data_IF_049802049098
#
_entry.id   IF_049802049098
#
_cell.length_a   1.000
_cell.length_b   1.000
_cell.length_c   1.000
_cell.angle_alpha   90.00
_cell.angle_beta   90.00
_cell.angle_gamma   90.00
#
_symmetry.space_group_name_H-M   'P 1'
#
loop_
_entity.id
_entity.type
_entity.pdbx_description
1 polymer ?
#
# COMPACT_ATOMS: atom_id res chain seq x y z
N UNK A 1 -13.93 20.80 16.16
CA UNK A 1 -13.23 19.55 16.46
C UNK A 1 -12.66 19.83 17.72
N UNK A 2 -13.16 18.78 19.58
CA UNK A 2 -12.44 19.13 20.39
C UNK A 2 -11.31 18.34 20.20
N UNK A 3 -10.20 18.81 21.38
CA UNK A 3 -9.27 17.47 21.59
C UNK A 3 -9.38 16.22 22.19
N UNK A 4 -10.80 16.46 22.36
CA UNK A 4 -11.22 15.47 23.30
C UNK A 4 -11.96 14.31 21.73
N UNK A 5 -12.94 14.88 21.02
CA UNK A 5 -13.47 14.04 20.01
C UNK A 5 -11.96 13.83 18.94
N UNK A 6 -11.20 14.53 18.64
CA UNK A 6 -9.59 14.27 18.00
C UNK A 6 -9.27 12.88 18.98
N UNK A 7 -9.02 12.70 20.45
CA UNK A 7 -8.86 11.64 20.56
C UNK A 7 -9.79 9.95 20.49
N UNK A 8 -10.81 10.49 20.50
CA UNK A 8 -11.37 9.54 20.36
C UNK A 8 -11.91 9.04 19.00
N UNK A 9 -11.57 9.87 17.96
CA UNK A 9 -11.52 9.20 16.81
C UNK A 9 -10.23 8.34 15.96
N UNK A 10 -8.89 8.83 16.67
CA UNK A 10 -7.78 8.11 17.37
C UNK A 10 -7.64 6.20 17.71
N UNK A 11 -8.61 6.53 18.86
CA UNK A 11 -8.97 5.59 19.63
C UNK A 11 -9.69 4.34 19.06
N UNK A 12 -10.51 5.07 18.28
CA UNK A 12 -11.75 4.29 17.15
C UNK A 12 -11.01 3.86 16.02
N UNK A 13 -9.80 3.89 15.96
CA UNK A 13 -9.33 3.64 14.42
C UNK A 13 -8.68 2.15 14.30
N UNK A 14 -9.22 1.47 15.42
CA UNK A 14 -7.96 -0.41 15.80
C UNK A 14 -9.44 -1.25 15.15
N UNK A 15 -10.96 -0.82 13.88
CA UNK A 15 -11.21 -1.96 13.23
C UNK A 15 -12.43 -1.11 12.30
N UNK A 16 -11.88 -0.96 11.37
CA UNK A 16 -12.35 -0.17 10.08
C UNK A 16 -12.53 -1.33 9.26
N UNK A 17 -13.99 -0.77 8.56
CA UNK A 17 -14.52 -1.55 7.34
C UNK A 17 -13.31 -1.74 6.72
N UNK A 18 -12.38 -1.26 6.30
CA UNK A 18 -11.39 -1.36 5.27
C UNK A 18 -10.44 -2.28 5.99
N UNK A 19 -10.56 -2.95 7.24
CA UNK A 19 -9.59 -3.64 7.85
C UNK A 19 -10.18 -5.02 7.44
N UNK A 20 -11.94 -5.25 7.72
CA UNK A 20 -12.12 -6.38 7.11
C UNK A 20 -12.51 -6.46 6.17
N UNK A 21 -12.46 -5.70 5.19
CA UNK A 21 -12.30 -5.61 3.72
C UNK A 21 -10.89 -6.21 2.72
N UNK A 22 -9.62 -5.72 3.71
CA UNK A 22 -8.45 -6.35 3.08
C UNK A 22 -8.22 -7.56 3.85
N UNK A 23 -8.63 -8.24 4.69
CA UNK A 23 -8.93 -9.81 5.68
C UNK A 23 -9.80 -10.64 4.20
N UNK A 24 -10.84 -10.29 3.55
CA UNK A 24 -11.22 -10.74 2.72
C UNK A 24 -10.71 -10.89 1.74
N UNK A 25 -10.06 -9.75 1.24
CA UNK A 25 -9.23 -9.86 -0.18
C UNK A 25 -8.05 -10.82 0.18
N UNK A 26 -7.35 -10.58 0.88
CA UNK A 26 -6.36 -11.36 1.41
C UNK A 26 -6.51 -13.22 1.30
N UNK A 27 -8.11 -13.46 1.94
CA UNK A 27 -8.65 -14.77 1.94
C UNK A 27 -8.57 -15.16 0.68
N UNK A 28 -9.26 -14.18 -0.03
CA UNK A 28 -9.43 -15.06 -1.75
C UNK A 28 -7.85 -14.83 -2.72
N UNK A 29 -7.14 -13.96 -2.44
CA UNK A 29 -6.06 -13.95 -2.76
C UNK A 29 -5.16 -16.16 -2.72
N UNK A 30 -5.42 -16.18 -1.03
CA UNK A 30 -5.02 -17.39 -0.76
C UNK A 30 -5.73 -18.67 -1.27
N UNK A 31 -7.06 -18.52 -1.20
CA UNK A 31 -7.97 -19.25 -1.75
C UNK A 31 -7.72 -19.79 -3.62
N UNK A 32 -7.67 -18.62 -4.09
CA UNK A 32 -7.36 -18.33 -5.52
C UNK A 32 -5.61 -18.98 -5.84
N UNK A 33 -4.74 -18.81 -5.14
CA UNK A 33 -3.53 -19.35 -4.86
C UNK A 33 -3.59 -21.03 -4.70
N UNK A 34 -4.33 -21.62 -4.11
CA UNK A 34 -4.69 -22.94 -3.50
C UNK A 34 -5.30 -23.85 -4.81
N UNK A 35 -6.18 -22.85 -5.30
CA UNK A 35 -6.97 -23.78 -7.04
C UNK A 35 -6.28 -23.25 -7.73
N UNK A 36 -5.14 -22.53 -8.04
CA UNK A 36 -4.27 -22.85 -9.10
C UNK A 36 -3.33 -23.91 -9.23
N UNK A 37 -2.59 -24.19 -7.87
CA UNK A 37 -1.41 -25.08 -7.76
C UNK A 37 -1.95 -26.66 -7.94
N UNK A 38 -3.26 -26.83 -7.55
CA UNK A 38 -3.99 -27.91 -7.47
C UNK A 38 -4.48 -28.18 -8.91
N UNK A 39 -5.01 -27.26 -9.60
CA UNK A 39 -5.47 -27.28 -11.09
C UNK A 39 -4.08 -27.49 -11.95
N UNK A 40 -3.23 -26.53 -11.76
CA UNK A 40 -1.64 -26.45 -12.45
C UNK A 40 -1.20 -27.87 -12.63
N UNK A 41 -1.07 -28.90 -11.11
CA UNK A 41 -0.14 -29.96 -11.03
C UNK A 41 -0.91 -30.61 -11.91
N UNK A 42 -2.55 -30.99 -12.13
CA UNK A 42 -3.36 -31.62 -13.05
C UNK A 42 -2.82 -31.69 -13.91
N UNK A 43 -2.74 -30.07 -14.95
CA UNK A 43 -2.17 -29.81 -16.17
C UNK A 43 -1.09 -30.11 -16.46
N UNK A 44 -0.20 -30.15 -15.75
CA UNK A 44 1.28 -30.47 -15.97
C UNK A 44 1.68 -31.50 -15.95
N UNK A 45 1.08 -32.69 -15.50
CA UNK A 45 1.14 -33.72 -14.94
C UNK A 45 1.52 -34.40 -16.45
N UNK A 46 2.97 -35.45 -16.52
CA UNK A 46 3.67 -36.42 -17.68
C UNK A 46 2.37 -37.46 -17.96
N UNK A 47 2.19 -37.46 -18.81
CA UNK A 47 1.54 -38.57 -19.88
C UNK A 47 0.45 -38.16 -19.10
N UNK A 48 -0.84 -39.50 -19.04
CA UNK A 48 -2.16 -39.60 -19.07
C UNK A 48 -2.52 -39.39 -17.65
N UNK A 49 -3.25 -39.25 -16.78
CA UNK A 49 -3.47 -39.04 -15.52
C UNK A 49 -4.30 -40.60 -15.15
N UNK A 50 -3.37 -41.04 -14.41
CA UNK A 50 -3.89 -42.35 -13.56
C UNK A 50 -5.19 -42.73 -13.17
N UNK A 51 -6.23 -43.45 -12.47
CA UNK A 51 -7.47 -43.47 -12.37
C UNK A 51 -7.71 -43.07 -10.53
N UNK A 52 -6.88 -43.28 -10.04
CA UNK A 52 -6.14 -42.76 -9.07
C UNK A 52 -6.37 -40.97 -8.80
N UNK A 53 -5.85 -40.99 -9.29
CA UNK A 53 -5.56 -38.96 -9.57
C UNK A 53 -6.94 -38.75 -9.92
N UNK A 54 -7.87 -39.06 -11.02
CA UNK A 54 -9.05 -38.73 -11.51
C UNK A 54 -9.76 -38.91 -10.19
N UNK A 55 -9.81 -39.99 -9.90
CA UNK A 55 -10.89 -39.96 -8.67
C UNK A 55 -10.69 -39.22 -7.53
N UNK A 56 -8.95 -38.84 -6.90
CA UNK A 56 -9.39 -37.90 -6.18
C UNK A 56 -9.52 -36.88 -6.60
N UNK A 57 -9.42 -36.48 -7.81
CA UNK A 57 -9.57 -35.08 -8.32
C UNK A 57 -11.49 -34.71 -8.30
N UNK A 58 -11.72 -35.76 -9.07
CA UNK A 58 -12.99 -36.00 -8.37
C UNK A 58 -13.75 -35.57 -7.02
N UNK A 59 -13.44 -36.61 -6.04
CA UNK A 59 -14.03 -36.24 -4.88
C UNK A 59 -13.33 -34.86 -4.02
N UNK A 60 -12.23 -34.23 -4.75
CA UNK A 60 -12.11 -32.70 -4.41
C UNK A 60 -12.97 -31.72 -5.39
N UNK A 61 -13.87 -31.72 -6.20
CA UNK A 61 -14.30 -31.72 -7.15
C UNK A 61 -13.58 -30.23 -7.61
N UNK A 62 -12.84 -31.31 -8.54
CA UNK A 62 -10.86 -30.53 -9.12
C UNK A 62 -11.10 -30.90 -10.37
N UNK A 63 -10.55 -30.50 -11.76
CA UNK A 63 -10.98 -31.00 -12.95
C UNK A 63 -10.34 -32.80 -13.14
N UNK A 64 -10.75 -33.37 -13.58
CA UNK A 64 -10.47 -34.86 -14.27
C UNK A 64 -9.91 -35.15 -15.41
N UNK A 65 -9.62 -33.85 -16.27
CA UNK A 65 -8.87 -33.81 -17.85
C UNK A 65 -7.95 -32.61 -17.54
N UNK A 66 -6.50 -32.56 -18.14
CA UNK A 66 -5.49 -31.71 -18.49
C UNK A 66 -6.39 -30.21 -18.74
N UNK A 67 -7.28 -30.67 -20.01
CA UNK A 67 -7.84 -29.34 -20.76
C UNK A 67 -8.43 -28.40 -19.31
N UNK A 68 -9.85 -28.77 -18.58
CA UNK A 68 -10.41 -28.38 -17.40
C UNK A 68 -9.37 -27.95 -16.71
N UNK A 69 -8.17 -28.43 -16.21
CA UNK A 69 -7.31 -28.00 -15.03
C UNK A 69 -6.68 -26.82 -15.85
N UNK A 70 -5.77 -26.95 -17.32
CA UNK A 70 -5.86 -25.50 -17.56
C UNK A 70 -6.31 -24.31 -17.25
N UNK A 71 -7.64 -24.31 -17.53
CA UNK A 71 -8.61 -23.60 -17.70
C UNK A 71 -9.10 -22.84 -16.21
N UNK A 72 -8.98 -23.67 -15.23
CA UNK A 72 -9.38 -23.63 -14.04
C UNK A 72 -7.72 -22.77 -13.31
N UNK A 73 -6.76 -23.38 -13.68
CA UNK A 73 -5.99 -22.67 -13.31
C UNK A 73 -5.94 -21.34 -13.68
N UNK A 74 -5.94 -21.04 -14.96
CA UNK A 74 -6.26 -19.76 -15.75
C UNK A 74 -7.11 -18.96 -14.57
N UNK A 75 -8.36 -19.49 -14.46
CA UNK A 75 -9.21 -18.49 -14.17
C UNK A 75 -8.84 -18.16 -12.52
N UNK A 76 -8.42 -19.22 -11.77
CA UNK A 76 -7.91 -19.34 -10.30
C UNK A 76 -6.67 -17.24 -10.37
N UNK A 77 -6.20 -17.77 -11.15
CA UNK A 77 -4.84 -16.94 -11.13
C UNK A 77 -5.68 -15.36 -11.59
N UNK A 78 -6.57 -15.12 -12.41
CA UNK A 78 -7.57 -13.91 -12.69
C UNK A 78 -7.97 -13.23 -11.55
N UNK A 79 -8.82 -14.70 -10.40
CA UNK A 79 -9.64 -14.19 -9.36
C UNK A 79 -8.51 -13.41 -8.42
N UNK A 80 -7.43 -14.06 -8.39
CA UNK A 80 -6.07 -14.07 -7.43
C UNK A 80 -5.88 -12.62 -7.46
N UNK A 81 -5.62 -12.34 -9.01
CA UNK A 81 -5.36 -10.80 -9.47
C UNK A 81 -5.90 -9.50 -9.29
N UNK A 82 -7.44 -9.93 -9.41
CA UNK A 82 -8.89 -9.13 -8.73
C UNK A 82 -9.09 -9.00 -7.43
N UNK A 83 -8.91 -9.47 -6.89
CA UNK A 83 -8.82 -9.86 -5.50
C UNK A 83 -7.59 -8.97 -5.03
N UNK A 84 -6.54 -9.02 -5.40
CA UNK A 84 -4.90 -8.49 -5.46
C UNK A 84 -5.32 -6.78 -5.26
N UNK A 85 -5.89 -6.62 -6.84
CA UNK A 85 -6.55 -5.08 -7.02
C UNK A 85 -7.13 -4.77 -6.23
N UNK A 86 -8.32 -5.48 -5.29
CA UNK A 86 -9.10 -4.89 -4.51
C UNK A 86 -8.67 -4.36 -3.36
N UNK A 87 -7.25 -5.55 -2.78
CA UNK A 87 -6.65 -5.20 -1.64
C UNK A 87 -5.59 -3.80 -1.75
N UNK A 88 -5.06 -3.55 -3.06
CA UNK A 88 -4.35 -2.17 -3.42
C UNK A 88 -5.47 -1.41 -3.08
N UNK A 89 -6.79 -1.06 -3.15
CA UNK A 89 -7.52 0.32 -3.33
C UNK A 89 -8.03 0.17 -1.32
N UNK A 90 -7.77 -1.26 -0.47
CA UNK A 90 -8.52 -1.16 0.67
C UNK A 90 -7.23 -0.58 1.30
N UNK A 91 -5.99 -1.15 0.83
CA UNK A 91 -4.88 -0.63 1.26
C UNK A 91 -4.64 0.87 1.38
N UNK A 92 -5.04 1.49 0.13
CA UNK A 92 -4.99 2.80 -0.19
C UNK A 92 -5.98 3.83 0.70
N UNK A 93 -7.00 3.36 0.88
CA UNK A 93 -8.21 3.92 1.32
C UNK A 93 -7.79 3.97 3.60
N UNK A 94 -7.50 2.46 3.88
CA UNK A 94 -6.99 2.66 5.05
C UNK A 94 -5.48 3.74 5.35
N UNK A 95 -4.84 3.90 4.71
CA UNK A 95 -3.79 4.68 4.59
C UNK A 95 -4.19 6.43 4.57
N UNK A 96 -5.08 6.38 3.65
CA UNK A 96 -5.66 7.92 3.61
C UNK A 96 -6.22 8.30 4.81
N UNK A 97 -6.80 7.07 5.60
CA UNK A 97 -7.89 7.61 6.80
C UNK A 97 -6.53 7.91 8.10
N UNK A 98 -5.25 7.03 8.02
CA UNK A 98 -4.64 7.53 8.99
C UNK A 98 -3.77 8.73 8.71
N UNK A 99 -3.86 9.04 7.61
CA UNK A 99 -2.83 10.39 7.60
C UNK A 99 -4.15 11.97 7.31
N UNK A 100 -5.14 11.53 7.06
CA UNK A 100 -5.98 12.62 7.61
C UNK A 100 -6.45 12.72 8.98
N UNK A 101 -6.49 11.87 9.55
CA UNK A 101 -6.46 11.77 11.22
C UNK A 101 -4.74 12.63 11.77
N UNK A 102 -3.81 12.18 10.99
CA UNK A 102 -2.55 12.64 11.48
C UNK A 102 -2.59 14.15 11.15
N UNK A 103 -3.09 14.84 9.89
CA UNK A 103 -2.89 15.95 9.18
C UNK A 103 -3.97 17.14 10.18
N UNK A 104 -5.13 16.40 10.61
CA UNK A 104 -6.02 17.13 11.52
C UNK A 104 -5.56 17.46 13.02
N UNK A 105 -4.69 16.42 13.21
CA UNK A 105 -4.09 17.05 14.38
C UNK A 105 -2.75 17.98 14.07
N UNK A 106 -2.28 18.03 12.74
CA UNK A 106 -1.47 19.35 12.57
C UNK A 106 -1.91 20.04 12.44
N UNK A 107 -2.94 20.50 11.85
CA UNK A 107 -4.00 21.41 11.95
C UNK A 107 -4.52 22.10 12.74
N UNK A 108 -5.03 20.95 14.01
CA UNK A 108 -5.41 21.81 15.75
C UNK A 108 -4.24 22.50 15.95
N UNK A 109 -2.52 21.58 16.10
CA UNK A 109 -1.79 22.27 16.33
C UNK A 109 -1.49 23.55 15.62
N UNK A 110 -1.82 23.45 14.22
CA UNK A 110 -1.53 25.40 14.28
C UNK A 110 -2.47 26.15 14.30
N UNK A 111 -3.50 25.77 14.30
CA UNK A 111 -4.80 26.58 14.84
C UNK A 111 -4.20 27.13 16.28
N UNK A 112 -3.71 26.25 16.97
CA UNK A 112 -3.36 27.07 18.40
C UNK A 112 -2.04 27.94 18.28
N UNK A 113 -1.22 27.97 17.30
CA UNK A 113 -0.97 28.99 16.96
C UNK A 113 -1.40 30.17 16.35
N UNK A 114 -2.23 30.11 16.19
CA UNK A 114 -2.91 31.13 14.74
C UNK A 114 -2.43 31.04 13.41
N UNK A 115 -2.29 29.70 13.09
CA UNK A 115 -2.05 29.28 11.45
C UNK A 115 -3.22 28.60 10.87
N UNK A 116 -3.63 28.62 9.99
CA UNK A 116 -4.71 27.71 9.19
C UNK A 116 -4.44 27.11 8.60
N UNK A 117 -4.79 25.64 8.79
CA UNK A 117 -4.14 24.54 7.62
C UNK A 117 -4.52 24.93 6.17
N UNK A 118 -3.71 25.20 5.37
CA UNK A 118 -3.71 25.46 3.84
C UNK A 118 -3.47 24.14 3.25
N UNK A 119 -4.18 23.33 2.48
CA UNK A 119 -4.06 22.00 1.43
C UNK A 119 -3.37 22.49 0.34
N UNK A 120 -3.64 23.74 0.31
CA UNK A 120 -2.80 24.31 -1.27
C UNK A 120 -1.31 24.65 -1.12
N UNK A 121 -1.36 25.59 0.00
CA UNK A 121 0.29 25.67 0.09
C UNK A 121 0.52 25.33 1.61
N UNK A 122 0.40 23.63 1.39
CA UNK A 122 0.60 22.97 2.84
C UNK A 122 2.14 23.54 3.31
N UNK A 123 3.32 23.80 2.32
CA UNK A 123 4.61 23.97 2.50
C UNK A 123 4.60 25.51 3.24
N UNK A 124 4.41 26.31 2.27
CA UNK A 124 4.29 27.87 2.40
C UNK A 124 3.94 28.40 3.20
N UNK A 125 2.24 28.09 3.10
CA UNK A 125 1.34 28.91 4.19
C UNK A 125 0.68 27.79 5.42
N UNK A 126 1.37 27.12 5.33
CA UNK A 126 0.93 26.03 6.91
C UNK A 126 2.00 25.57 7.68
N UNK A 127 2.96 24.62 7.35
CA UNK A 127 4.26 23.80 7.40
C UNK A 127 5.05 24.63 8.11
N UNK A 128 5.51 25.76 6.90
CA UNK A 128 7.18 26.30 7.52
C UNK A 128 6.57 27.49 8.24
N UNK A 129 5.56 27.86 8.88
CA UNK A 129 5.11 28.93 9.77
C UNK A 129 4.60 28.07 11.30
N UNK A 130 4.31 27.06 10.92
CA UNK A 130 4.12 25.96 12.37
C UNK A 130 5.43 26.00 12.34
N UNK A 131 6.40 25.06 12.21
CA UNK A 131 7.61 24.81 12.35
C UNK A 131 8.22 26.01 13.53
N UNK A 132 8.59 26.93 12.88
CA UNK A 132 8.85 28.60 13.23
C UNK A 132 8.34 28.82 14.40
N UNK A 133 7.13 28.25 14.58
CA UNK A 133 6.49 29.03 16.08
C UNK A 133 6.27 27.72 17.37
N UNK A 134 6.49 26.78 17.25
CA UNK A 134 7.09 25.40 17.58
C UNK A 134 8.28 25.42 17.76
N UNK A 135 9.39 25.55 17.15
CA UNK A 135 10.95 25.81 17.35
C UNK A 135 10.93 27.08 18.55
N UNK A 136 10.12 27.95 18.53
CA UNK A 136 10.49 29.22 19.08
C UNK A 136 9.64 28.90 20.43
N UNK A 137 8.76 27.84 20.62
CA UNK A 137 8.31 27.70 21.89
C UNK A 137 9.30 26.13 22.65
N UNK A 138 10.27 25.74 22.03
CA UNK A 138 11.17 24.55 22.34
C UNK A 138 10.65 23.15 23.01
N UNK A 139 9.41 22.93 22.27
CA UNK A 139 8.65 21.93 23.01
C UNK A 139 8.90 20.64 22.23
N UNK A 140 9.48 20.78 20.98
CA UNK A 140 9.74 19.49 20.30
C UNK A 140 10.85 18.96 21.43
N UNK A 141 11.98 19.56 21.88
CA UNK A 141 13.25 18.90 22.75
C UNK A 141 12.57 18.28 23.52
N UNK A 142 11.23 18.39 24.22
CA UNK A 142 10.93 17.80 25.39
C UNK A 142 9.89 16.44 25.38
N UNK A 143 10.08 15.78 23.98
CA UNK A 143 9.22 14.79 23.19
C UNK A 143 10.25 13.47 23.21
N UNK A 144 9.91 12.64 23.49
CA UNK A 144 10.98 11.16 22.98
C UNK A 144 10.33 10.19 21.69
N UNK A 145 11.07 10.35 20.95
CA UNK A 145 11.00 9.73 19.76
C UNK A 145 10.42 8.79 19.46
N UNK A 146 10.33 7.50 20.29
CA UNK A 146 9.26 6.51 20.40
C UNK A 146 8.15 6.01 19.96
N UNK A 147 7.84 7.31 19.86
CA UNK A 147 6.16 7.48 18.94
C UNK A 147 6.44 7.92 18.03
N UNK A 148 7.56 9.23 17.50
CA UNK A 148 7.60 9.74 16.14
C UNK A 148 8.83 8.90 15.65
N UNK A 149 8.42 8.40 13.45
CA UNK A 149 9.01 7.59 13.06
C UNK A 149 9.28 9.11 12.31
N UNK A 150 10.76 8.61 12.83
CA UNK A 150 12.28 9.69 11.80
C UNK A 150 11.92 10.26 11.13
N UNK A 151 11.96 11.72 10.74
CA UNK A 151 11.79 11.73 9.40
C UNK A 151 12.49 11.31 7.79
N UNK A 152 14.27 10.94 8.01
CA UNK A 152 14.37 10.22 7.44
C UNK A 152 13.72 8.68 6.95
N UNK A 153 12.61 7.89 8.49
CA UNK A 153 12.42 6.69 7.83
C UNK A 153 10.65 6.78 7.29
N UNK A 154 10.16 7.87 7.64
CA UNK A 154 8.68 8.56 7.48
C UNK A 154 9.15 8.58 5.92
N UNK A 155 10.18 9.16 5.32
CA UNK A 155 10.43 9.46 3.60
C UNK A 155 10.47 8.34 3.00
N UNK A 156 11.07 7.50 3.74
CA UNK A 156 11.39 5.88 3.12
C UNK A 156 10.53 5.41 2.91
N UNK A 157 9.35 5.03 3.75
CA UNK A 157 8.63 4.69 3.88
C UNK A 157 7.63 4.91 2.87
N UNK A 158 6.85 6.06 2.96
CA UNK A 158 6.36 7.03 1.74
C UNK A 158 7.38 6.83 0.36
N UNK A 159 8.63 6.78 0.09
CA UNK A 159 8.82 6.40 -0.99
C UNK A 159 8.95 4.82 -1.64
N UNK A 160 8.90 3.86 -0.69
CA UNK A 160 8.59 2.49 -0.93
C UNK A 160 7.44 2.25 -1.39
N UNK A 161 6.62 2.92 -0.91
CA UNK A 161 4.90 2.52 -0.96
C UNK A 161 4.52 3.36 -2.41
N UNK A 162 4.96 4.62 -2.20
CA UNK A 162 4.70 5.26 -3.56
C UNK A 162 5.61 4.00 -5.44
N UNK A 163 6.23 3.57 -5.01
CA UNK A 163 7.25 3.13 -6.04
C UNK A 163 6.70 1.69 -5.87
N UNK A 164 6.48 0.76 -5.11
CA UNK A 164 6.00 -0.04 -4.79
C UNK A 164 3.74 -0.08 -5.23
N UNK A 165 3.71 0.67 -5.37
CA UNK A 165 2.18 0.61 -5.94
C UNK A 165 2.50 1.13 -7.13
N UNK A 166 3.35 2.24 -7.68
CA UNK A 166 3.49 2.35 -8.93
C UNK A 166 3.45 1.10 -9.93
N UNK A 167 4.47 0.23 -9.63
CA UNK A 167 5.15 -0.74 -10.24
C UNK A 167 3.72 -1.57 -10.10
N UNK A 168 3.20 -2.05 -9.05
CA UNK A 168 1.79 -3.31 -9.07
C UNK A 168 1.03 -2.47 -10.07
N UNK A 169 0.69 -1.25 -9.98
CA UNK A 169 -0.21 -1.13 -10.92
C UNK A 169 0.07 -0.65 -12.36
N UNK A 170 1.46 -0.59 -12.51
CA UNK A 170 1.77 -1.07 -13.51
C UNK A 170 1.64 -2.19 -14.19
N UNK A 171 2.11 -3.22 -13.81
CA UNK A 171 1.21 -4.84 -13.63
C UNK A 171 -0.20 -4.80 -14.30
N UNK A 172 -1.00 -3.92 -14.25
CA UNK A 172 -2.13 -4.15 -14.80
C UNK A 172 -2.27 -3.09 -16.03
N UNK A 173 -1.25 -2.53 -16.26
CA UNK A 173 -1.59 -1.21 -17.29
C UNK A 173 -1.80 -0.21 -16.79
N UNK A 174 -1.78 0.30 -15.63
CA UNK A 174 -1.79 1.55 -15.29
C UNK A 174 -0.69 2.07 -14.37
N UNK A 175 -0.65 3.73 -14.12
CA UNK A 175 -0.20 4.55 -14.20
C UNK A 175 -0.85 5.69 -13.35
N UNK A 176 0.25 6.21 -12.38
CA UNK A 176 0.19 7.19 -11.19
C UNK A 176 0.36 8.84 -12.01
N UNK A 177 0.96 8.70 -12.94
CA UNK A 177 1.63 9.65 -13.11
C UNK A 177 1.53 11.18 -12.61
N UNK A 178 0.05 11.33 -12.75
CA UNK A 178 -0.39 12.88 -11.96
C UNK A 178 -0.18 13.54 -10.69
N UNK A 179 0.19 12.29 -9.92
CA UNK A 179 0.38 12.19 -8.43
C UNK A 179 1.23 13.91 -8.12
N UNK A 180 2.42 13.53 -8.89
CA UNK A 180 3.84 13.63 -8.34
C UNK A 180 4.11 15.41 -8.98
N UNK A 181 3.26 15.96 -9.86
CA UNK A 181 3.65 17.52 -9.86
C UNK A 181 3.98 18.09 -9.23
N UNK A 182 3.32 17.87 -7.68
CA UNK A 182 3.57 18.99 -6.91
C UNK A 182 4.69 18.57 -6.02
N UNK A 183 5.15 19.78 -5.68
CA UNK A 183 6.85 20.08 -5.30
C UNK A 183 6.58 19.53 -4.05
N UNK A 184 5.66 19.71 -3.05
CA UNK A 184 5.89 18.85 -1.92
C UNK A 184 6.38 17.48 -1.59
N UNK A 185 5.28 17.13 -2.85
CA UNK A 185 6.20 15.45 -3.09
C UNK A 185 6.99 15.00 -3.26
N UNK A 186 7.26 15.78 -4.38
CA UNK A 186 8.92 15.74 -5.28
C UNK A 186 10.15 16.25 -3.98
N UNK A 187 9.86 16.79 -3.00
CA UNK A 187 11.07 16.78 -1.87
C UNK A 187 11.10 15.17 -0.95
N UNK A 188 10.11 15.02 -0.96
CA UNK A 188 10.22 13.77 -0.20
C UNK A 188 10.51 12.40 -1.16
N UNK A 189 9.87 12.54 -2.69
CA UNK A 189 9.95 11.11 -3.37
C UNK A 189 10.93 11.97 -4.61
N UNK A 190 12.11 11.53 -4.67
CA UNK A 190 13.18 12.13 -5.44
C UNK A 190 13.37 11.43 -7.46
N UNK A 191 11.76 10.63 -7.22
CA UNK A 191 11.81 9.75 -8.52
C UNK A 191 10.24 9.82 -8.93
N UNK A 192 10.44 10.16 -10.29
CA UNK A 192 9.04 9.81 -11.34
C UNK A 192 8.85 8.22 -10.44
N UNK A 193 7.68 8.58 -10.70
CA UNK A 193 6.72 7.09 -9.98
C UNK A 193 6.29 6.66 -11.62
N UNK A 194 6.92 7.16 -12.87
CA UNK A 194 6.17 6.57 -14.02
C UNK A 194 6.08 5.11 -14.56
N UNK A 195 4.93 4.31 -13.92
CA UNK A 195 4.92 2.79 -14.32
C UNK A 195 4.93 3.01 -15.88
N UNK A 196 5.46 1.72 -16.53
CA UNK A 196 5.55 1.15 -18.15
C UNK A 196 3.77 1.62 -18.11
N UNK A 197 3.00 2.11 -18.78
CA UNK A 197 2.02 2.13 -19.24
C UNK A 197 1.18 1.06 -20.37
N UNK A 198 1.94 0.25 -20.77
CA UNK A 198 1.54 -0.74 -21.44
C UNK A 198 1.97 -2.05 -21.09
N UNK A 199 1.37 -2.93 -21.29
CA UNK A 199 1.91 -4.28 -20.78
C UNK A 199 1.88 -5.04 -21.95
N UNK A 200 2.91 -5.43 -22.57
CA UNK A 200 2.58 -6.66 -24.18
C UNK A 200 2.68 -8.03 -23.53
N UNK A 201 3.30 -8.36 -22.65
CA UNK A 201 2.66 -10.07 -22.27
C UNK A 201 3.25 -10.18 -20.87
N UNK A 202 2.50 -11.62 -20.09
CA UNK A 202 2.70 -11.83 -18.96
C UNK A 202 3.89 -11.70 -18.20
N UNK A 203 5.10 -11.49 -19.20
CA UNK A 203 6.16 -11.12 -18.38
C UNK A 203 6.36 -9.84 -17.96
N UNK A 204 5.72 -8.96 -18.68
CA UNK A 204 5.50 -7.27 -18.46
C UNK A 204 4.80 -7.39 -16.72
N UNK A 205 3.95 -8.12 -17.09
CA UNK A 205 3.02 -7.93 -16.05
C UNK A 205 3.57 -8.72 -14.41
N UNK A 206 4.40 -10.16 -14.68
CA UNK A 206 5.50 -10.46 -14.00
C UNK A 206 6.36 -9.74 -12.99
N UNK A 207 7.09 -9.21 -14.33
CA UNK A 207 8.53 -8.60 -13.74
C UNK A 207 8.00 -6.94 -13.06
N UNK A 208 6.67 -6.50 -13.36
CA UNK A 208 6.18 -4.97 -12.80
C UNK A 208 5.60 -5.10 -11.12
N UNK A 209 4.49 -6.52 -11.12
CA UNK A 209 4.21 -6.43 -10.06
C UNK A 209 5.42 -7.51 -8.74
N UNK A 210 6.82 -8.39 -9.38
CA UNK A 210 7.58 -8.87 -8.52
C UNK A 210 8.27 -7.70 -8.30
N UNK A 211 8.66 -6.36 -9.15
CA UNK A 211 9.57 -5.05 -8.99
C UNK A 211 8.69 -4.58 -7.99
N UNK A 212 7.48 -4.63 -7.78
CA UNK A 212 6.45 -3.35 -6.88
C UNK A 212 6.89 -4.55 -5.43
N UNK A 213 6.36 -5.63 -5.18
CA UNK A 213 6.28 -6.14 -4.16
C UNK A 213 7.40 -6.08 -3.51
N UNK A 214 8.46 -6.39 -4.24
CA UNK A 214 9.81 -6.43 -3.90
C UNK A 214 10.18 -4.90 -3.01
N UNK A 215 9.78 -3.67 -3.91
CA UNK A 215 9.37 -2.34 -3.17
C UNK A 215 8.99 -2.11 -2.07
N UNK A 216 7.58 -2.98 -1.59
CA UNK A 216 7.43 -2.96 -0.54
C UNK A 216 7.66 -3.74 0.77
N UNK A 217 8.82 -4.63 0.38
CA UNK A 217 9.40 -5.36 1.68
C UNK A 217 10.15 -4.23 2.65
N UNK A 218 9.08 -3.59 3.53
CA UNK A 218 10.11 -2.73 4.52
C UNK A 218 10.87 -3.49 5.73
N UNK A 219 11.03 -4.89 5.83
CA UNK A 219 11.54 -5.78 7.23
C UNK A 219 12.58 -4.68 7.20
N UNK A 220 13.56 -5.03 6.23
CA UNK A 220 15.02 -4.55 6.10
C UNK A 220 15.41 -2.93 6.51
N UNK A 221 14.19 -1.83 6.70
CA UNK A 221 14.98 -0.77 6.55
C UNK A 221 14.69 -0.21 7.90
N UNK A 222 13.40 -0.72 8.78
CA UNK A 222 13.37 -0.69 10.33
C UNK A 222 14.51 -1.59 11.14
N UNK A 223 15.61 -0.74 11.23
CA UNK A 223 17.02 -1.16 12.46
C UNK A 223 15.96 -0.93 13.99
N UNK A 224 15.95 -2.04 14.08
CA UNK A 224 15.22 -2.60 15.43
C UNK A 224 16.09 -2.03 16.83
N UNK A 225 18.05 -1.43 15.93
CA UNK A 225 18.61 -1.36 17.08
C UNK A 225 18.87 0.08 17.33
N UNK A 226 18.00 0.79 16.59
CA UNK A 226 17.69 2.42 16.65
C UNK A 226 17.78 3.09 18.47
N UNK A 227 18.71 3.74 18.97
CA UNK A 227 18.96 3.37 20.14
C UNK A 227 17.48 4.30 20.14
N UNK A 228 16.61 4.56 20.83
CA UNK A 228 14.96 5.41 20.99
C UNK A 228 15.30 6.50 22.21
N UNK A 229 16.74 7.35 22.51
CA UNK A 229 16.77 8.61 23.17
C UNK A 229 17.13 9.65 22.81
N UNK A 230 16.80 9.61 21.34
CA UNK A 230 16.80 11.10 20.71
C UNK A 230 15.74 12.12 21.02
N UNK A 231 16.09 13.08 21.07
CA UNK A 231 14.29 13.71 20.94
C UNK A 231 14.49 14.60 19.62
N UNK A 232 12.96 14.54 19.55
CA UNK A 232 12.49 15.00 18.05
C UNK A 232 12.98 16.35 17.94
N UNK A 233 13.77 15.94 17.04
CA UNK A 233 13.88 17.90 16.00
C UNK A 233 13.05 18.40 15.42
N UNK A 234 12.87 19.75 14.73
CA UNK A 234 12.38 20.38 14.06
C UNK A 234 12.61 20.16 12.56
N UNK A 235 13.57 19.53 11.89
CA UNK A 235 14.00 18.71 10.64
C UNK A 235 13.39 17.26 10.94
N UNK A 236 12.97 16.36 11.54
CA UNK A 236 11.95 15.08 12.12
C UNK A 236 10.64 15.56 11.97
N UNK A 237 10.22 16.80 12.71
CA UNK A 237 9.08 17.25 12.50
C UNK A 237 8.69 17.52 11.28
N UNK A 238 9.66 18.35 10.37
CA UNK A 238 9.03 19.08 9.41
C UNK A 238 8.95 17.75 7.93
N UNK A 239 10.34 17.24 8.10
CA UNK A 239 10.32 15.81 7.17
C UNK A 239 9.14 14.83 7.40
N UNK A 240 8.31 14.54 8.76
CA UNK A 240 7.23 13.84 8.64
C UNK A 240 6.08 14.20 8.25
N UNK A 241 5.94 15.66 8.54
CA UNK A 241 5.19 16.48 8.12
C UNK A 241 4.67 16.32 6.60
N UNK A 242 5.67 16.60 5.95
CA UNK A 242 5.87 16.69 4.52
C UNK A 242 5.10 14.83 3.76
N UNK A 243 5.91 14.07 5.12
CA UNK A 243 5.87 12.68 4.11
C UNK A 243 4.19 12.15 4.43
N UNK A 244 3.65 12.66 5.49
CA UNK A 244 2.04 12.33 5.65
C UNK A 244 1.45 12.55 4.91
N UNK A 245 1.52 14.32 4.47
CA UNK A 245 1.11 15.00 3.23
C UNK A 245 0.93 14.07 2.07
N UNK A 246 2.49 13.42 1.57
CA UNK A 246 2.78 13.02 0.32
C UNK A 246 1.94 11.86 0.05
N UNK A 247 1.77 10.93 1.46
CA UNK A 247 0.96 9.52 1.41
C UNK A 247 -0.27 9.86 1.54
N UNK A 248 -0.45 10.71 2.01
CA UNK A 248 -2.20 11.55 1.57
C UNK A 248 -2.62 11.51 -0.04
N UNK A 249 -0.95 12.46 -0.84
CA UNK A 249 -1.89 12.27 -2.12
C UNK A 249 -1.26 11.00 -2.77
N UNK A 250 -0.67 10.29 -2.33
CA UNK A 250 -0.17 9.40 -3.56
C UNK A 250 -1.46 8.14 -2.94
N UNK A 251 -2.48 8.25 -1.84
CA UNK A 251 -3.63 7.06 -1.40
C UNK A 251 -4.56 7.59 -2.39
N UNK A 252 -4.65 9.55 -2.04
CA UNK A 252 -6.04 9.58 -2.98
C UNK A 252 -6.00 9.55 -4.37
N UNK A 253 -4.51 9.33 -4.95
CA UNK A 253 -4.58 9.31 -6.78
C UNK A 253 -4.69 7.77 -6.61
N UNK A 254 -3.93 6.94 -5.60
CA UNK A 254 -3.96 5.39 -6.41
C UNK A 254 -5.98 5.05 -6.18
N UNK A 255 -6.94 5.81 -5.34
CA UNK A 255 -8.37 5.62 -4.92
C UNK A 255 -8.81 5.70 -6.06
N UNK A 256 -8.84 7.18 -6.70
CA UNK A 256 -8.99 7.33 -7.83
C UNK A 256 -8.80 6.78 -9.23
N UNK A 257 -7.62 6.41 -8.99
CA UNK A 257 -7.27 5.45 -10.64
C UNK A 257 -8.08 4.42 -10.27
N UNK A 258 -7.40 3.48 -9.25
CA UNK A 258 -8.00 1.48 -8.96
C UNK A 258 -9.58 1.98 -9.09
N UNK A 259 -10.07 3.29 -8.27
CA UNK A 259 -11.66 3.52 -7.50
C UNK A 259 -12.43 3.22 -8.83
N UNK A 260 -12.01 3.50 -10.20
CA UNK A 260 -12.98 3.53 -11.58
C UNK A 260 -12.84 2.55 -11.94
N UNK A 261 -14.75 2.17 -12.10
CA UNK A 261 -15.18 0.91 -12.71
C UNK A 261 -14.80 0.58 -14.43
N UNK A 262 -14.94 1.42 -14.70
CA UNK A 262 -14.10 1.31 -16.44
C UNK A 262 -12.72 1.71 -16.49
N UNK A 263 -12.14 1.95 -15.57
CA UNK A 263 -10.18 1.51 -15.36
C UNK A 263 -10.54 -0.29 -14.80
N UNK A 264 -10.93 -0.22 -14.16
CA UNK A 264 -10.79 -1.88 -13.31
C UNK A 264 -11.29 -3.00 -14.51
N UNK A 265 -12.37 -2.83 -15.70
CA UNK A 265 -12.87 -3.34 -16.54
C UNK A 265 -11.21 -3.85 -17.55
N UNK A 266 -11.24 -2.54 -17.79
CA UNK A 266 -9.97 -2.41 -18.88
C UNK A 266 -8.95 -3.04 -18.25
N UNK A 267 -8.35 -2.90 -17.37
CA UNK A 267 -7.37 -3.62 -16.32
C UNK A 267 -7.66 -5.39 -16.38
N UNK A 268 -8.58 -5.52 -16.02
CA UNK A 268 -8.88 -7.13 -16.19
C UNK A 268 -8.79 -7.83 -17.19
N UNK A 269 -9.86 -6.82 -18.69
CA UNK A 269 -9.75 -7.53 -19.74
C UNK A 269 -8.84 -7.51 -20.39
N UNK A 270 -7.97 -6.45 -20.45
CA UNK A 270 -6.30 -6.85 -20.34
C UNK A 270 -5.76 -7.82 -20.13
N UNK A 271 -5.24 -8.24 -18.92
CA UNK A 271 -4.98 -9.66 -18.13
C UNK A 271 -5.79 -10.59 -18.54
N UNK A 272 -6.97 -10.32 -19.16
CA UNK A 272 -7.85 -11.71 -19.54
C UNK A 272 -6.90 -12.06 -21.06
N UNK A 273 -6.50 -11.14 -21.43
CA UNK A 273 -6.57 -11.37 -23.16
C UNK A 273 -5.02 -11.71 -23.01
N UNK A 274 -4.44 -11.56 -22.17
CA UNK A 274 -2.98 -12.02 -21.96
C UNK A 274 -2.69 -13.42 -22.08
N UNK A 275 -3.75 -13.86 -20.78
CA UNK A 275 -3.67 -15.20 -20.31
C UNK A 275 -4.25 -15.92 -21.44
N UNK A 276 -5.06 -15.27 -21.96
CA UNK A 276 -5.55 -16.38 -23.69
C UNK A 276 -4.51 -16.81 -24.66
N UNK A 277 -4.10 -15.41 -24.89
CA UNK A 277 -2.53 -15.57 -25.72
C UNK A 277 -1.49 -16.23 -25.92
N UNK A 278 -1.28 -16.69 -23.87
CA UNK A 278 -0.55 -17.33 -23.48
C UNK A 278 -0.79 -18.62 -23.77
N UNK A 279 -2.16 -19.08 -23.62
CA UNK A 279 -2.32 -20.50 -23.16
C UNK A 279 -2.16 -21.31 -24.92
N UNK A 280 -1.30 -21.06 -26.13
CA UNK A 280 -0.87 -21.52 -26.99
C UNK A 280 0.41 -22.47 -26.60
N UNK A 281 1.17 -22.89 -25.43
CA UNK A 281 2.05 -23.81 -25.19
C UNK A 281 3.96 -23.14 -25.31
N UNK A 282 4.03 -21.60 -25.20
CA UNK A 282 5.04 -21.19 -24.95
C UNK A 282 5.56 -21.72 -23.34
N UNK A 283 6.73 -22.43 -22.80
CA UNK A 283 6.94 -23.03 -21.67
C UNK A 283 7.72 -21.66 -20.81
N UNK A 284 7.71 -20.72 -21.11
CA UNK A 284 8.31 -19.65 -20.62
C UNK A 284 6.96 -18.54 -20.61
N UNK A 285 5.74 -18.77 -20.75
CA UNK A 285 4.54 -18.08 -20.64
C UNK A 285 3.96 -19.11 -19.19
N UNK A 286 4.17 -20.13 -18.99
CA UNK A 286 3.67 -20.98 -18.47
C UNK A 286 4.50 -20.35 -16.78
N UNK A 287 5.72 -20.51 -17.13
CA UNK A 287 6.54 -19.86 -15.85
C UNK A 287 6.15 -18.84 -15.45
N UNK A 288 5.30 -17.37 -16.37
CA UNK A 288 4.76 -16.69 -15.73
C UNK A 288 3.81 -16.78 -15.08
N UNK A 289 3.15 -17.70 -15.43
CA UNK A 289 1.77 -17.88 -14.87
C UNK A 289 2.31 -17.98 -13.33
N UNK A 290 2.99 -19.26 -13.34
CA UNK A 290 3.49 -19.84 -11.59
C UNK A 290 3.66 -18.49 -11.18
N UNK A 291 4.93 -17.79 -11.64
CA UNK A 291 5.49 -16.45 -10.82
C UNK A 291 4.32 -15.60 -10.39
N UNK A 292 3.39 -15.51 -11.21
CA UNK A 292 2.53 -14.10 -10.83
C UNK A 292 1.48 -14.78 -9.59
N UNK A 293 1.25 -16.24 -10.20
CA UNK A 293 0.55 -16.72 -8.73
C UNK A 293 0.64 -16.88 -7.51
N UNK A 294 2.51 -17.32 -7.35
CA UNK A 294 3.34 -17.52 -6.04
C UNK A 294 3.65 -16.31 -5.93
N UNK A 295 3.74 -15.14 -6.53
CA UNK A 295 4.28 -14.22 -5.98
C UNK A 295 3.01 -13.13 -5.18
N UNK A 296 2.16 -13.96 -6.33
CA UNK A 296 0.71 -12.46 -5.54
C UNK A 296 0.26 -12.24 -3.95
N UNK A 297 0.66 -13.67 -3.04
CA UNK A 297 0.43 -13.99 -2.16
C UNK A 297 1.94 -13.34 -1.26
N UNK A 298 2.96 -13.57 -1.58
CA UNK A 298 4.28 -12.54 -0.96
C UNK A 298 3.81 -11.05 -1.27
N UNK A 299 3.25 -10.73 -2.10
CA UNK A 299 3.24 -9.23 -2.61
C UNK A 299 1.89 -8.75 -1.88
N UNK A 300 1.00 -9.39 -1.47
CA UNK A 300 0.00 -9.29 -0.58
C UNK A 300 0.25 -9.32 0.93
N UNK A 301 0.92 -10.04 1.37
CA UNK A 301 1.84 -10.10 3.03
C UNK A 301 2.32 -8.74 3.22
N UNK A 302 3.63 -8.43 2.03
CA UNK A 302 4.57 -7.53 1.60
C UNK A 302 3.64 -5.79 1.81
N UNK A 303 2.31 -6.02 1.22
CA UNK A 303 1.40 -4.57 0.83
C UNK A 303 0.55 -4.26 2.36
N UNK A 304 0.15 -5.90 3.15
CA UNK A 304 -0.16 -5.36 4.00
C UNK A 304 0.66 -5.18 5.44
N UNK A 305 1.65 -5.84 5.54
CA UNK A 305 2.77 -5.70 6.50
C UNK A 305 2.97 -3.88 6.44
N UNK A 306 3.71 -3.20 5.09
CA UNK A 306 3.74 -2.20 4.97
C UNK A 306 2.43 -1.08 5.64
N UNK A 307 1.21 -1.09 5.24
CA UNK A 307 0.29 -0.89 5.34
C UNK A 307 -0.10 -0.68 6.99
N UNK A 308 0.23 -2.21 7.82
CA UNK A 308 0.17 -2.09 9.55
C UNK A 308 1.23 -1.06 9.80
N UNK A 309 2.16 -0.86 9.39
CA UNK A 309 3.52 -0.72 9.56
C UNK A 309 3.28 0.82 9.78
N UNK A 310 2.91 1.76 8.65
CA UNK A 310 2.94 2.85 8.31
C UNK A 310 1.32 3.40 8.94
N UNK A 311 0.34 2.97 9.21
CA UNK A 311 -0.70 3.27 10.02
C UNK A 311 -0.87 3.23 11.30
N UNK A 312 0.12 2.26 11.88
CA UNK A 312 0.58 2.03 13.62
C UNK A 312 1.59 3.21 13.71
N UNK A 313 2.33 3.25 12.82
CA UNK A 313 3.71 4.39 12.97
C UNK A 313 2.61 5.81 13.01
N UNK A 314 1.70 6.08 12.37
CA UNK A 314 0.59 7.64 12.02
C UNK A 314 0.11 7.57 13.14
N UNK A 315 -0.31 6.48 13.95
CA UNK A 315 -1.51 6.96 15.16
C UNK A 315 -0.44 6.55 16.24
N UNK A 316 0.49 6.78 16.38
CA UNK A 316 1.56 6.89 17.70
C UNK A 316 2.31 8.42 17.54
N UNK A 317 2.82 8.73 16.08
CA UNK A 317 2.85 10.38 15.63
C UNK A 317 1.74 11.14 15.99
N UNK A 318 0.40 10.75 15.78
CA UNK A 318 -0.79 11.75 16.28
C UNK A 318 -0.81 12.08 17.96
N UNK A 319 -0.61 10.59 18.30
CA UNK A 319 -1.16 10.71 20.04
C UNK A 319 0.19 11.78 20.51
N UNK A 320 1.75 11.57 20.20
CA UNK A 320 2.72 12.56 20.35
C UNK A 320 2.39 14.20 20.02
N UNK A 321 1.52 14.64 19.06
CA UNK A 321 1.19 15.74 18.64
C UNK A 321 0.15 16.28 19.75
N UNK A 322 -0.66 15.58 19.90
CA UNK A 322 -1.89 15.68 21.27
C UNK A 322 -1.23 15.87 22.54
N UNK A 323 -0.39 15.44 22.96
CA UNK A 323 0.60 15.38 24.07
C UNK A 323 1.41 17.28 23.92
N UNK A 324 1.87 17.33 22.86
CA UNK A 324 2.28 19.01 22.29
C UNK A 324 1.00 19.83 22.84
N UNK A 325 -0.45 19.61 22.27
CA UNK A 325 -1.64 20.01 22.22
C UNK A 325 -1.53 20.57 23.79
N UNK A 326 -1.61 19.72 24.42
CA UNK A 326 -1.62 19.62 25.86
C UNK A 326 -0.62 20.47 27.00
N UNK A 327 0.67 20.09 26.48
CA UNK A 327 1.60 21.04 27.18
C UNK A 327 1.48 22.54 27.43
N UNK A 328 1.43 23.10 25.59
CA UNK A 328 1.47 24.05 25.77
C UNK A 328 0.23 25.04 26.08
N UNK A 329 -0.76 24.57 26.58
CA UNK A 329 -1.94 24.61 27.65
C UNK A 329 -1.94 25.98 28.84
N UNK A 330 -0.47 24.92 29.46
CA UNK A 330 0.45 25.47 31.06
C UNK A 330 0.95 26.19 31.03
N UNK A 331 1.63 26.82 29.53
CA UNK A 331 2.58 28.21 29.56
C UNK A 331 1.80 29.94 29.22
N UNK A 332 0.72 29.48 30.10
CA UNK A 332 -0.28 31.33 29.81
C UNK A 332 -0.72 31.38 31.15
#
# INVERSE_FOLDING_TARGET
MTITELMLDIAAGDASEDDVHIQECLGHINISAREFAAAYSISEYPGDLPSIIVEAASNAKLPTNKGEAKEVANTAVIQGLSAFYNLMIATAKKVRASTERELRAYAALGKKYGINFDKQNFLTGFLNPLCKAVEKDGLLGKLDDRSFIKGKYAARMVENYGKGMANLMSGYGLSIDNVFGDSVVGLVVRNNYSGKKAIKDLRDVESNMSTGGKQLNFDKTLDKKTHYQDYVNIVDFKTLAISIFALSKISDSIIVTLGNASTKKTAMDNIKRLFNEASDGNKRVVRSVESISDGSKEWSDNLNKLTSNMTGALTDSSYELLKLLKKSKKSK
#
